data_IF_806306238319
#
_entry.id   IF_806306238319
#
_cell.length_a   1.000
_cell.length_b   1.000
_cell.length_c   1.000
_cell.angle_alpha   90.00
_cell.angle_beta   90.00
_cell.angle_gamma   90.00
#
_symmetry.space_group_name_H-M   'P 1'
#
loop_
_entity.id
_entity.type
_entity.pdbx_description
1 polymer ?
#
# COMPACT_ATOMS: atom_id res chain seq x y z
N UNK A 1 -19.97 -8.62 9.96
CA UNK A 1 -19.24 -8.34 9.37
C UNK A 1 -18.43 -8.37 7.90
N UNK A 2 -19.87 -9.33 7.46
CA UNK A 2 -19.03 -9.11 5.67
C UNK A 2 -19.56 -7.51 5.30
N UNK A 3 -20.19 -6.71 5.26
CA UNK A 3 -20.69 -5.53 4.47
C UNK A 3 -18.72 -5.02 4.46
N UNK A 4 -18.14 -4.68 5.53
CA UNK A 4 -17.24 -4.39 5.71
C UNK A 4 -16.28 -4.15 4.73
N UNK A 5 -16.04 -5.83 4.75
CA UNK A 5 -15.11 -6.37 3.78
C UNK A 5 -15.18 -6.25 2.21
N UNK A 6 -16.19 -6.37 2.14
CA UNK A 6 -17.11 -6.57 0.95
C UNK A 6 -17.10 -4.96 -0.34
N UNK A 7 -17.46 -4.12 0.94
CA UNK A 7 -17.02 -2.45 0.73
C UNK A 7 -15.58 -2.27 0.31
N UNK A 8 -14.99 -2.51 0.72
CA UNK A 8 -13.69 -1.89 1.10
C UNK A 8 -12.82 -2.66 -0.06
N UNK A 9 -13.39 -4.38 -0.88
CA UNK A 9 -12.51 -5.03 -1.20
C UNK A 9 -12.69 -3.89 -2.61
N UNK A 10 -13.97 -3.84 -2.99
CA UNK A 10 -14.71 -3.33 -4.05
C UNK A 10 -14.08 -2.08 -4.40
N UNK A 11 -14.53 -1.05 -3.41
CA UNK A 11 -13.74 0.59 -3.49
C UNK A 11 -12.30 0.22 -3.80
N UNK A 12 -11.47 -0.66 -3.34
CA UNK A 12 -10.28 -0.72 -3.16
C UNK A 12 -9.60 -1.26 -5.24
N UNK A 13 -10.47 -1.86 -5.69
CA UNK A 13 -10.62 -2.83 -6.84
C UNK A 13 -10.73 -1.46 -8.01
N UNK A 14 -12.06 -0.70 -8.02
CA UNK A 14 -12.12 1.02 -8.33
C UNK A 14 -11.16 1.45 -8.23
N UNK A 15 -10.82 1.59 -6.94
CA UNK A 15 -9.50 2.55 -7.15
C UNK A 15 -8.39 2.26 -8.13
N UNK A 16 -8.33 0.83 -8.56
CA UNK A 16 -6.85 0.36 -9.39
C UNK A 16 -7.39 0.62 -10.48
N UNK A 17 -9.29 0.30 -10.98
CA UNK A 17 -9.41 0.78 -12.23
C UNK A 17 -9.36 2.14 -12.39
N UNK A 18 -9.52 2.87 -11.71
CA UNK A 18 -9.40 4.27 -11.92
C UNK A 18 -7.42 4.57 -12.33
N UNK A 19 -6.79 4.22 -11.75
CA UNK A 19 -5.50 4.10 -11.52
C UNK A 19 -5.04 3.47 -13.10
N UNK A 20 -5.35 2.11 -13.17
CA UNK A 20 -5.01 1.97 -14.77
C UNK A 20 -5.69 2.82 -15.62
N UNK A 21 -6.60 2.98 -15.90
CA UNK A 21 -7.42 3.99 -16.99
C UNK A 21 -6.78 5.31 -16.76
N UNK A 22 -5.96 6.28 -15.76
CA UNK A 22 -5.07 7.06 -15.89
C UNK A 22 -4.12 6.85 -16.29
N UNK A 23 -3.13 5.67 -16.94
CA UNK A 23 -2.16 5.28 -17.00
C UNK A 23 -2.21 4.83 -18.25
N UNK A 24 -2.89 4.79 -18.77
CA UNK A 24 -3.35 4.15 -19.94
C UNK A 24 -2.53 4.62 -21.09
N UNK A 25 -2.33 6.48 -21.31
CA UNK A 25 -1.82 6.68 -22.26
C UNK A 25 0.22 8.06 -21.34
N UNK A 26 0.03 6.99 -20.54
CA UNK A 26 1.39 7.54 -19.93
C UNK A 26 2.07 6.98 -19.06
N UNK A 27 3.19 7.09 -18.69
CA UNK A 27 4.62 6.41 -18.05
C UNK A 27 4.07 7.16 -16.36
N UNK A 28 3.63 7.66 -15.86
CA UNK A 28 3.72 8.11 -14.11
C UNK A 28 2.38 9.03 -14.28
N UNK A 29 1.70 9.24 -13.29
CA UNK A 29 0.24 10.16 -13.13
C UNK A 29 0.18 10.98 -13.22
N UNK A 30 0.97 11.95 -13.81
CA UNK A 30 1.26 13.43 -13.62
C UNK A 30 1.80 13.87 -15.49
N UNK A 31 2.11 12.13 -15.64
CA UNK A 31 2.64 12.54 -17.18
C UNK A 31 4.26 12.40 -16.49
N UNK A 32 4.98 13.02 -15.78
CA UNK A 32 5.98 13.01 -15.54
C UNK A 32 6.69 12.47 -14.06
N UNK A 33 7.16 11.86 -13.40
CA UNK A 33 7.09 11.42 -12.08
C UNK A 33 7.56 12.17 -11.49
N UNK A 34 6.29 12.31 -10.56
CA UNK A 34 6.15 13.16 -9.22
C UNK A 34 5.78 12.65 -7.77
N UNK A 35 5.73 13.77 -7.55
CA UNK A 35 5.08 13.17 -5.58
C UNK A 35 4.02 12.38 -5.77
N UNK A 36 3.07 12.68 -6.83
CA UNK A 36 1.38 11.63 -7.18
C UNK A 36 2.20 10.37 -7.24
N UNK A 37 3.17 9.98 -7.66
CA UNK A 37 3.54 8.91 -8.01
C UNK A 37 4.25 8.25 -6.71
N UNK A 38 4.81 8.92 -5.81
CA UNK A 38 5.49 8.17 -4.38
C UNK A 38 4.14 8.40 -3.38
N UNK A 39 3.18 9.33 -3.60
CA UNK A 39 2.37 8.81 -2.83
C UNK A 39 1.30 7.77 -2.80
N UNK A 40 0.95 7.67 -4.47
CA UNK A 40 0.24 6.61 -4.35
C UNK A 40 0.89 4.98 -4.47
N UNK A 41 2.35 4.82 -5.26
CA UNK A 41 2.69 3.49 -5.23
C UNK A 41 2.87 2.70 -4.24
N UNK A 42 3.13 3.23 -2.97
CA UNK A 42 3.27 2.64 -1.62
C UNK A 42 2.07 1.67 -1.43
N UNK A 43 0.67 2.42 -1.37
CA UNK A 43 -0.69 1.57 -1.35
C UNK A 43 -1.09 0.85 -2.41
N UNK A 44 -0.23 0.44 -3.28
CA UNK A 44 -0.66 -0.82 -4.16
C UNK A 44 0.55 -2.15 -3.98
N UNK A 45 1.52 -1.52 -3.05
CA UNK A 45 2.53 -2.74 -2.61
C UNK A 45 1.84 -4.06 -2.05
N UNK A 46 1.07 -3.49 -1.40
CA UNK A 46 0.25 -5.06 -0.90
C UNK A 46 -0.82 -5.33 -1.26
N UNK A 47 -1.03 -5.07 -2.91
CA UNK A 47 -2.28 -5.60 -3.33
C UNK A 47 -2.53 -7.03 -3.36
N UNK A 48 -1.39 -8.08 -3.47
CA UNK A 48 -2.18 -9.19 -2.70
C UNK A 48 -2.43 -9.25 -1.53
N UNK A 49 -2.15 -9.32 -0.37
CA UNK A 49 -2.84 -8.97 0.85
C UNK A 49 -4.41 -8.09 0.76
N UNK A 50 -4.45 -7.13 -0.13
CA UNK A 50 -6.05 -6.84 -0.68
C UNK A 50 -6.95 -7.75 -1.05
N UNK A 51 -6.49 -8.82 -1.66
CA UNK A 51 -7.18 -9.44 -2.27
C UNK A 51 -7.55 -8.96 -4.04
N UNK A 52 -6.21 -8.43 -4.52
CA UNK A 52 -6.33 -7.73 -5.62
C UNK A 52 -5.91 -8.76 -6.83
N UNK A 53 -6.09 -8.90 -7.84
CA UNK A 53 -5.42 -9.78 -9.05
C UNK A 53 -4.96 -8.61 -9.98
N UNK A 54 -3.83 -7.94 -9.80
CA UNK A 54 -3.01 -6.64 -10.39
C UNK A 54 -2.72 -6.61 -11.75
N UNK A 55 -2.95 -8.60 -12.34
CA UNK A 55 -2.66 -8.35 -13.79
C UNK A 55 -4.19 -7.97 -14.67
N UNK A 56 -5.53 -7.99 -13.92
CA UNK A 56 -6.81 -7.65 -14.25
C UNK A 56 -6.22 -5.85 -14.41
N UNK A 57 -5.41 -5.21 -14.28
CA UNK A 57 -4.70 -3.71 -14.46
C UNK A 57 -3.50 -3.71 -15.07
N UNK A 58 -3.61 -3.85 -16.67
CA UNK A 58 -2.03 -3.98 -16.88
C UNK A 58 -1.40 -2.61 -17.45
N UNK A 59 -1.80 -1.69 -17.13
CA UNK A 59 -1.56 -0.32 -17.16
C UNK A 59 -0.98 0.19 -15.58
N UNK A 60 -1.64 -0.17 -14.51
CA UNK A 60 -1.16 0.05 -13.44
C UNK A 60 -0.29 -1.28 -13.30
N UNK A 61 -0.47 -2.46 -13.25
CA UNK A 61 0.64 -3.00 -13.13
C UNK A 61 2.52 -2.55 -13.84
N UNK A 62 1.91 -1.99 -15.32
CA UNK A 62 3.46 -1.40 -15.67
C UNK A 62 3.67 -0.15 -15.10
N UNK A 63 3.28 0.51 -14.15
CA UNK A 63 3.79 1.42 -13.57
C UNK A 63 3.90 1.17 -12.26
N UNK A 64 3.48 -0.30 -11.75
CA UNK A 64 3.86 -0.40 -10.48
C UNK A 64 5.14 -0.65 -10.46
N UNK A 65 6.00 -1.52 -11.66
CA UNK A 65 6.93 -2.26 -11.98
C UNK A 65 7.85 -1.38 -12.36
N UNK A 66 7.45 -0.27 -12.94
CA UNK A 66 8.43 0.78 -13.32
C UNK A 66 8.98 1.36 -12.37
N UNK A 67 7.65 1.88 -11.70
CA UNK A 67 8.34 2.90 -10.42
C UNK A 67 8.97 1.84 -9.21
N UNK A 68 8.79 0.99 -8.89
CA UNK A 68 9.66 -0.02 -7.74
C UNK A 68 10.98 -0.17 -8.95
N UNK A 69 11.36 -0.25 -9.69
CA UNK A 69 12.26 -0.14 -10.32
C UNK A 69 13.74 0.93 -9.88
N UNK A 70 13.37 2.06 -9.67
CA UNK A 70 13.69 2.99 -9.26
C UNK A 70 14.59 2.73 -7.93
N UNK A 71 16.16 3.28 -8.18
CA UNK A 71 16.76 2.98 -7.23
C UNK A 71 16.51 3.79 -5.87
N UNK A 72 15.78 5.16 -5.84
CA UNK A 72 15.41 5.75 -4.99
C UNK A 72 13.66 5.59 -4.14
N UNK A 73 13.59 4.45 -4.79
CA UNK A 73 12.08 3.47 -4.22
C UNK A 73 12.56 2.40 -3.68
N UNK A 74 13.75 1.98 -3.80
CA UNK A 74 14.67 0.54 -3.08
C UNK A 74 15.33 0.61 -1.82
N UNK A 75 15.95 1.94 -2.08
CA UNK A 75 16.73 2.42 -0.97
C UNK A 75 15.60 3.02 -0.07
N UNK A 76 14.01 3.49 -0.51
CA UNK A 76 13.20 3.92 0.93
C UNK A 76 12.66 2.69 1.07
N UNK A 77 12.58 1.82 0.32
CA UNK A 77 11.71 0.63 1.08
C UNK A 77 12.62 -0.11 1.89
N UNK A 78 14.28 -0.04 1.60
CA UNK A 78 14.92 -1.06 2.21
C UNK A 78 14.97 -0.36 3.95
N UNK A 79 15.35 0.89 4.10
CA UNK A 79 14.94 1.65 5.31
C UNK A 79 13.72 1.29 6.32
N UNK A 80 12.64 1.71 5.54
CA UNK A 80 11.07 0.85 6.06
C UNK A 80 11.65 -0.35 6.95
N UNK A 81 12.03 -1.28 6.00
CA UNK A 81 12.27 -2.38 6.18
C UNK A 81 13.00 -2.88 7.45
N UNK A 82 14.19 -1.77 7.58
CA UNK A 82 14.97 -1.97 8.11
C UNK A 82 14.42 -1.95 10.29
N UNK A 83 13.75 -0.04 9.48
CA UNK A 83 12.74 -0.03 10.95
C UNK A 83 11.86 -0.59 11.14
N UNK A 84 11.28 -1.39 10.46
CA UNK A 84 10.20 -2.51 10.57
C UNK A 84 10.25 -2.98 11.48
N UNK A 85 9.82 -2.55 13.40
CA UNK A 85 9.41 -3.35 14.67
C UNK A 85 8.80 -3.98 14.22
N UNK A 86 8.71 -4.97 14.67
CA UNK A 86 7.48 -6.16 14.47
C UNK A 86 6.68 -6.39 16.06
N UNK A 87 6.83 -5.24 16.76
CA UNK A 87 6.48 -5.07 18.33
C UNK A 87 5.08 -6.02 18.31
N UNK A 88 4.61 -5.37 17.88
CA UNK A 88 3.01 -5.38 17.63
C UNK A 88 2.42 -6.69 17.41
N UNK A 89 2.87 -7.39 16.68
CA UNK A 89 2.93 -8.84 16.17
C UNK A 89 3.67 -9.96 16.82
N UNK A 90 4.54 -9.48 17.84
CA UNK A 90 5.72 -10.03 18.57
C UNK A 90 4.63 -10.86 19.94
N UNK A 91 5.53 -12.01 20.34
CA UNK A 91 4.85 -11.88 22.06
C UNK A 91 6.12 -11.67 22.87
N UNK A 92 5.63 -11.17 24.34
CA UNK A 92 5.75 -10.81 25.50
C UNK A 92 5.43 -9.72 25.97
N UNK A 93 6.16 -9.29 26.72
CA UNK A 93 5.51 -7.78 27.75
C UNK A 93 5.51 -6.45 27.24
N UNK A 94 6.59 -6.45 26.05
CA UNK A 94 7.06 -5.35 25.60
C UNK A 94 5.35 -4.73 24.59
N UNK A 95 5.40 -6.17 23.59
CA UNK A 95 4.19 -6.26 23.03
C UNK A 95 2.91 -5.87 23.53
N UNK A 96 2.74 -6.50 24.61
CA UNK A 96 1.56 -6.63 25.31
C UNK A 96 1.35 -5.18 25.70
N UNK A 97 2.29 -4.31 26.30
CA UNK A 97 2.32 -2.81 26.80
C UNK A 97 2.13 -2.16 25.70
N UNK A 98 2.73 -2.41 24.14
CA UNK A 98 2.61 -1.54 22.74
C UNK A 98 1.24 -2.00 22.51
N UNK A 99 0.21 -3.55 22.12
CA UNK A 99 -0.88 -3.18 22.02
C UNK A 99 -1.89 -2.60 23.26
N UNK A 100 -1.69 -2.44 24.32
CA UNK A 100 -1.99 -1.54 25.36
C UNK A 100 -2.32 -0.16 25.42
N UNK A 101 -0.80 0.69 24.80
CA UNK A 101 -1.25 1.44 24.51
C UNK A 101 -2.12 1.96 23.04
N UNK A 102 -1.56 1.44 22.06
CA UNK A 102 -2.30 1.30 20.95
C UNK A 102 -4.12 1.12 20.48
N UNK A 103 -4.47 0.09 21.52
CA UNK A 103 -5.86 -0.67 21.18
C UNK A 103 -6.81 -0.02 22.62
N UNK A 104 -6.12 0.25 23.52
CA UNK A 104 -6.65 0.18 25.27
C UNK A 104 -6.84 1.62 25.44
N UNK A 105 -6.19 2.52 24.43
CA UNK A 105 -6.96 3.92 25.53
C UNK A 105 -8.33 4.49 25.04
N UNK A 106 -8.88 4.29 26.15
CA UNK A 106 -10.19 5.23 25.82
C UNK A 106 -10.12 6.63 26.58
N UNK A 107 -10.54 7.62 25.88
CA UNK A 107 -10.77 8.68 27.11
C UNK A 107 -11.85 8.31 28.18
N UNK A 108 -11.67 8.50 29.51
CA UNK A 108 -12.53 8.53 30.04
C UNK A 108 -13.12 9.88 30.29
#
# INVERSE_FOLDING_TARGET
VAYGAIRYTNETNRLYGVLNKRLADRDFIAGAFSIADMACWPWVVPWRNQGVQIEAFPHLKAWFDRVGERAGVQAGFKVGNELRNNTLAASGKDAEKARAVLFGQRAR
#
